data_IF_758989385630
#
_entry.id   IF_758989385630
#
_cell.length_a   1.000
_cell.length_b   1.000
_cell.length_c   1.000
_cell.angle_alpha   90.00
_cell.angle_beta   90.00
_cell.angle_gamma   90.00
#
_symmetry.space_group_name_H-M   'P 1'
#
loop_
_entity.id
_entity.type
_entity.pdbx_description
1 polymer ?
#
# COMPACT_ATOMS: atom_id res chain seq x y z
N UNK A 1 -20.79 -26.20 34.58
CA UNK A 1 -19.90 -26.22 35.34
C UNK A 1 -18.68 -27.11 34.62
N UNK A 2 -17.78 -26.87 34.06
CA UNK A 2 -17.20 -27.84 33.72
C UNK A 2 -15.79 -28.17 34.61
N UNK A 3 -15.80 -29.37 35.12
CA UNK A 3 -14.79 -29.40 36.29
C UNK A 3 -12.78 -29.25 35.56
N UNK A 4 -12.15 -28.82 36.15
CA UNK A 4 -11.37 -29.01 35.94
C UNK A 4 -10.26 -29.98 36.69
N UNK A 5 -9.15 -30.50 36.55
CA UNK A 5 -8.19 -31.13 37.15
C UNK A 5 -6.99 -30.76 37.32
N UNK A 6 -5.98 -30.67 38.56
CA UNK A 6 -4.83 -30.76 38.31
C UNK A 6 -3.66 -31.14 38.09
N UNK A 7 -2.50 -30.78 37.62
CA UNK A 7 -1.13 -31.65 36.50
C UNK A 7 -0.98 -32.16 38.07
N UNK A 8 -1.12 -33.27 37.95
CA UNK A 8 0.41 -33.87 39.17
C UNK A 8 1.68 -33.93 39.46
N UNK A 9 2.27 -33.37 38.44
CA UNK A 9 3.67 -32.83 38.27
C UNK A 9 3.82 -31.53 38.43
N UNK A 10 2.91 -30.47 38.22
CA UNK A 10 3.23 -28.95 38.04
C UNK A 10 1.90 -28.10 38.77
N UNK A 11 1.33 -29.18 39.27
CA UNK A 11 0.12 -28.52 39.87
C UNK A 11 -0.66 -27.31 39.27
N UNK A 12 -0.64 -27.08 37.96
CA UNK A 12 -1.64 -26.39 37.44
C UNK A 12 -2.21 -26.95 36.90
N UNK A 13 -4.14 -26.33 36.55
CA UNK A 13 -5.32 -26.51 36.45
C UNK A 13 -5.24 -26.88 34.97
N UNK A 14 -5.55 -27.92 34.34
CA UNK A 14 -5.51 -28.76 33.32
C UNK A 14 -7.20 -28.99 32.95
N UNK A 15 -7.81 -28.62 31.76
CA UNK A 15 -8.99 -29.04 31.18
C UNK A 15 -9.01 -30.19 30.93
N UNK A 16 -10.31 -30.86 31.86
CA UNK A 16 -10.73 -32.18 31.63
C UNK A 16 -10.71 -32.81 30.10
N UNK A 17 -9.71 -33.98 30.02
CA UNK A 17 -9.80 -34.79 28.49
C UNK A 17 -8.58 -34.01 27.58
N UNK A 18 -7.85 -33.41 28.32
CA UNK A 18 -6.41 -33.01 28.00
C UNK A 18 -5.43 -34.10 28.04
N UNK A 19 -4.51 -34.54 26.91
CA UNK A 19 -3.78 -35.86 27.04
C UNK A 19 -2.75 -35.63 27.65
N UNK A 20 -2.08 -33.87 27.77
CA UNK A 20 -0.88 -33.82 27.98
C UNK A 20 -0.65 -32.01 28.68
N UNK A 21 -0.41 -31.50 30.25
CA UNK A 21 -0.59 -30.40 30.58
C UNK A 21 0.42 -29.45 29.89
N UNK A 22 -0.38 -28.68 30.08
CA UNK A 22 -0.24 -27.30 28.44
C UNK A 22 1.27 -26.59 29.72
N UNK A 23 1.37 -26.64 31.05
CA UNK A 23 2.21 -26.04 31.60
C UNK A 23 3.64 -26.17 32.21
N UNK A 24 3.43 -27.98 31.91
CA UNK A 24 4.61 -28.96 31.68
C UNK A 24 4.97 -29.75 30.93
N UNK A 25 4.21 -29.75 29.98
CA UNK A 25 4.27 -31.21 29.10
C UNK A 25 3.95 -32.64 29.74
N UNK A 26 3.93 -32.84 30.95
CA UNK A 26 3.65 -33.79 31.49
C UNK A 26 2.22 -34.83 30.93
N UNK A 27 2.51 -35.78 30.18
CA UNK A 27 1.41 -36.91 30.05
C UNK A 27 0.29 -37.30 31.09
N UNK A 28 -0.55 -36.53 30.74
CA UNK A 28 -2.33 -37.10 32.06
C UNK A 28 -2.72 -38.39 31.42
N UNK A 29 -2.31 -39.34 32.44
CA UNK A 29 -2.72 -40.64 32.42
C UNK A 29 -4.21 -40.59 32.22
N UNK A 30 -4.91 -40.86 31.30
CA UNK A 30 -6.43 -40.75 31.36
C UNK A 30 -7.11 -42.32 32.10
N UNK A 31 -6.64 -42.99 33.34
CA UNK A 31 -6.84 -43.94 34.11
C UNK A 31 -7.99 -43.43 35.13
N UNK A 32 -9.23 -43.44 34.77
CA UNK A 32 -10.32 -43.91 35.81
C UNK A 32 -11.57 -43.50 34.73
N UNK A 33 -11.50 -45.01 34.13
CA UNK A 33 -13.48 -45.28 33.07
C UNK A 33 -14.47 -44.80 34.40
N UNK A 34 -15.36 -43.56 33.00
CA UNK A 34 -16.69 -43.89 33.38
C UNK A 34 -17.38 -45.06 34.24
N UNK A 35 -17.83 -44.67 35.25
CA UNK A 35 -18.60 -45.73 36.31
C UNK A 35 -20.01 -45.19 35.97
N UNK A 36 -21.11 -45.50 35.11
CA UNK A 36 -22.59 -45.34 34.94
C UNK A 36 -23.10 -45.94 36.61
N UNK A 37 -23.78 -45.00 37.28
CA UNK A 37 -25.24 -45.42 37.28
C UNK A 37 -25.84 -44.13 38.66
N UNK A 38 -27.13 -44.23 38.43
CA UNK A 38 -28.21 -43.39 39.22
C UNK A 38 -28.06 -42.49 40.21
N UNK A 39 -29.24 -41.68 39.99
CA UNK A 39 -30.41 -40.75 40.84
C UNK A 39 -29.84 -39.49 42.14
N UNK A 40 -30.22 -38.66 41.00
CA UNK A 40 -31.93 -37.47 41.98
C UNK A 40 -31.69 -37.05 43.24
N UNK A 41 -32.59 -36.21 43.47
CA UNK A 41 -31.68 -34.92 44.20
C UNK A 41 -32.15 -34.72 45.54
N UNK A 42 -31.57 -33.91 46.45
CA UNK A 42 -32.29 -33.15 47.29
C UNK A 42 -31.08 -31.40 47.97
N UNK A 43 -31.95 -30.58 48.31
CA UNK A 43 -31.58 -29.78 49.16
C UNK A 43 -29.78 -28.67 48.90
N UNK A 44 -30.14 -27.51 49.59
CA UNK A 44 -29.55 -26.39 49.75
C UNK A 44 -29.41 -26.62 51.39
N UNK A 45 -28.05 -26.46 51.92
CA UNK A 45 -28.43 -24.94 52.16
C UNK A 45 -26.70 -24.10 53.09
N UNK A 46 -26.70 -23.25 52.70
CA UNK A 46 -26.32 -21.78 53.51
C UNK A 46 -24.18 -22.08 53.85
N UNK A 47 -23.78 -20.96 54.11
CA UNK A 47 -22.91 -20.39 54.57
C UNK A 47 -21.90 -21.14 55.04
N UNK A 48 -20.76 -20.53 55.03
CA UNK A 48 -19.80 -19.50 55.94
C UNK A 48 -18.34 -19.52 55.22
N UNK A 49 -17.45 -17.89 55.39
CA UNK A 49 -16.60 -17.57 56.14
C UNK A 49 -15.24 -18.10 55.68
N UNK A 50 -14.63 -16.77 55.61
CA UNK A 50 -13.14 -16.82 55.81
C UNK A 50 -12.11 -17.59 55.49
N UNK A 51 -10.70 -16.74 55.29
CA UNK A 51 -9.79 -16.69 55.88
C UNK A 51 -8.64 -16.61 54.54
N UNK A 52 -7.81 -15.40 54.47
CA UNK A 52 -6.99 -14.60 54.91
C UNK A 52 -5.51 -15.55 54.81
N UNK A 53 -4.64 -15.34 53.62
CA UNK A 53 -3.29 -15.46 53.31
C UNK A 53 -2.86 -14.52 52.93
N UNK A 54 -1.60 -14.42 53.42
CA UNK A 54 -0.72 -12.81 52.52
C UNK A 54 0.32 -13.28 51.74
N UNK A 55 0.29 -11.93 50.93
CA UNK A 55 1.28 -11.52 50.00
C UNK A 55 2.71 -11.50 50.57
N UNK A 56 4.17 -11.56 50.51
CA UNK A 56 4.94 -10.90 50.51
C UNK A 56 5.29 -9.59 49.85
N UNK A 57 5.50 -8.29 50.42
CA UNK A 57 5.84 -7.80 49.23
C UNK A 57 7.70 -8.17 48.49
N UNK A 58 7.94 -7.63 47.32
CA UNK A 58 9.56 -8.09 46.90
C UNK A 58 9.70 -6.37 46.76
N UNK A 59 10.69 -5.92 47.05
CA UNK A 59 11.38 -4.83 46.81
C UNK A 59 11.40 -4.07 45.14
N UNK A 60 11.53 -3.47 44.67
CA UNK A 60 12.04 -3.03 43.85
C UNK A 60 13.17 -2.02 43.62
N UNK A 61 14.44 -2.43 43.15
CA UNK A 61 15.66 -1.65 43.78
C UNK A 61 15.39 -1.24 42.24
N UNK A 62 15.78 0.70 42.72
CA UNK A 62 16.10 1.54 42.29
C UNK A 62 17.12 1.46 41.18
N UNK A 63 17.34 1.76 39.90
CA UNK A 63 18.65 1.54 38.56
C UNK A 63 18.65 2.80 38.56
N UNK A 64 19.59 3.58 38.64
CA UNK A 64 19.89 5.31 38.39
C UNK A 64 20.57 5.49 37.01
N UNK A 65 19.44 6.01 36.93
CA UNK A 65 19.69 7.21 35.94
C UNK A 65 21.13 7.63 35.43
N UNK A 66 22.11 7.74 34.86
CA UNK A 66 23.39 8.60 34.20
C UNK A 66 23.59 7.82 32.70
N UNK A 67 23.06 8.47 32.23
CA UNK A 67 23.95 8.62 30.55
C UNK A 67 24.81 10.04 30.45
N UNK A 68 26.14 9.84 30.12
CA UNK A 68 27.00 10.84 30.21
C UNK A 68 26.37 11.95 28.67
N UNK A 69 26.34 13.06 28.46
CA UNK A 69 26.08 13.50 27.45
C UNK A 69 27.63 13.74 26.92
N UNK A 70 28.40 13.14 25.39
CA UNK A 70 29.35 13.25 24.71
C UNK A 70 29.20 14.99 23.77
N UNK A 71 29.87 15.60 23.69
CA UNK A 71 30.15 16.84 23.07
C UNK A 71 30.28 16.59 21.72
N UNK A 72 29.71 17.32 21.03
CA UNK A 72 30.22 17.13 19.21
C UNK A 72 30.75 18.21 19.42
N UNK A 73 32.10 17.84 18.21
CA UNK A 73 33.14 19.31 18.06
C UNK A 73 32.41 19.88 16.74
N UNK A 74 32.40 21.82 17.19
CA UNK A 74 32.32 22.51 16.15
C UNK A 74 32.83 22.33 14.90
N UNK A 75 32.23 22.31 13.38
CA UNK A 75 33.01 21.73 12.12
C UNK A 75 32.34 23.70 11.71
N UNK A 76 33.08 24.24 11.95
CA UNK A 76 33.34 26.17 11.10
C UNK A 76 34.65 26.03 11.23
N UNK A 77 35.67 25.42 9.97
CA UNK A 77 36.45 25.94 9.77
C UNK A 77 37.59 25.17 8.78
N UNK A 78 36.92 25.25 7.65
CA UNK A 78 37.55 25.71 6.13
C UNK A 78 37.03 26.36 5.15
N UNK A 79 37.91 27.20 5.68
CA UNK A 79 37.72 28.78 4.55
C UNK A 79 39.58 28.18 3.76
N UNK A 80 39.76 29.26 2.34
CA UNK A 80 40.59 28.64 1.60
C UNK A 80 40.32 27.99 0.68
N UNK A 81 40.29 27.77 -1.01
CA UNK A 81 41.63 28.84 -1.61
C UNK A 81 40.77 29.03 -2.95
N UNK A 82 41.29 30.31 -3.02
CA UNK A 82 40.91 31.05 -4.64
C UNK A 82 41.71 30.06 -5.66
N UNK A 83 40.95 30.09 -7.09
CA UNK A 83 41.59 29.45 -8.18
C UNK A 83 41.12 30.20 -9.27
N UNK A 84 42.45 31.20 -10.48
CA UNK A 84 41.97 32.25 -10.68
C UNK A 84 41.76 31.99 -12.14
N UNK A 85 40.47 32.67 -12.39
CA UNK A 85 39.97 33.34 -14.16
C UNK A 85 41.14 33.20 -14.87
N UNK A 86 40.78 32.02 -16.30
CA UNK A 86 41.62 32.18 -16.98
C UNK A 86 40.38 32.02 -18.67
N UNK A 87 40.76 33.10 -19.20
CA UNK A 87 39.85 33.77 -20.13
C UNK A 87 40.50 32.93 -21.45
N UNK A 88 40.28 32.12 -22.22
CA UNK A 88 40.54 31.81 -23.52
C UNK A 88 39.24 32.07 -24.44
N UNK A 89 39.81 32.76 -25.72
CA UNK A 89 38.89 32.84 -26.94
C UNK A 89 38.34 32.22 -27.44
N UNK A 90 37.69 32.26 -28.41
CA UNK A 90 37.76 31.33 -29.52
C UNK A 90 38.07 31.57 -31.15
N UNK A 91 39.18 30.45 -31.52
CA UNK A 91 39.79 30.70 -32.58
C UNK A 91 39.54 29.78 -33.42
N UNK A 92 39.12 30.80 -34.35
CA UNK A 92 37.87 30.51 -35.90
C UNK A 92 39.16 29.83 -36.55
N UNK A 93 39.27 28.49 -36.86
CA UNK A 93 39.91 27.39 -37.83
C UNK A 93 39.12 27.68 -39.24
N UNK A 94 39.46 27.74 -39.91
CA UNK A 94 39.49 27.79 -41.67
C UNK A 94 39.27 26.00 -42.48
N UNK A 95 38.65 26.25 -43.53
CA UNK A 95 38.65 25.39 -44.28
C UNK A 95 40.16 24.78 -44.80
N UNK A 96 40.08 23.24 -45.03
CA UNK A 96 40.16 23.03 -47.12
C UNK A 96 39.62 21.67 -47.40
N UNK A 97 38.88 22.18 -48.66
CA UNK A 97 39.14 21.21 -49.85
C UNK A 97 39.17 19.90 -49.70
N UNK A 98 37.92 19.69 -50.37
CA UNK A 98 37.65 18.58 -51.14
C UNK A 98 38.57 17.49 -51.93
N UNK A 99 38.22 16.19 -51.97
CA UNK A 99 38.88 15.05 -52.16
C UNK A 99 37.70 14.12 -52.56
N UNK A 100 36.51 14.21 -53.91
CA UNK A 100 35.65 13.36 -54.69
C UNK A 100 36.68 11.72 -54.61
N UNK A 101 35.38 10.86 -53.99
CA UNK A 101 35.41 9.42 -54.96
C UNK A 101 33.61 8.63 -54.58
N UNK A 102 33.53 8.14 -55.60
CA UNK A 102 32.28 7.44 -55.74
C UNK A 102 31.79 6.61 -55.07
N UNK A 103 30.52 5.95 -55.28
CA UNK A 103 29.72 5.46 -54.27
C UNK A 103 29.68 3.94 -53.95
N UNK A 104 30.06 3.05 -53.28
CA UNK A 104 29.70 1.63 -53.09
C UNK A 104 28.47 0.82 -52.33
N UNK A 105 27.79 0.67 -52.57
CA UNK A 105 26.32 0.06 -52.48
C UNK A 105 26.66 -0.69 -51.28
N UNK A 106 25.79 -0.98 -50.24
CA UNK A 106 25.67 -2.33 -48.89
C UNK A 106 24.46 -2.58 -49.89
N UNK A 107 24.68 -4.39 -49.86
CA UNK A 107 23.65 -5.39 -50.33
C UNK A 107 22.14 -5.22 -49.12
N UNK A 108 20.67 -5.10 -49.74
CA UNK A 108 19.96 -5.82 -48.98
C UNK A 108 20.05 -7.11 -48.49
N UNK A 109 20.47 -7.64 -47.19
CA UNK A 109 20.33 -8.90 -46.75
C UNK A 109 18.34 -8.90 -45.99
N UNK A 110 17.43 -9.25 -46.44
CA UNK A 110 16.14 -9.70 -46.40
C UNK A 110 16.78 -10.66 -45.48
N UNK A 111 16.57 -10.63 -43.66
CA UNK A 111 16.25 -12.17 -42.79
C UNK A 111 15.11 -11.81 -43.03
N UNK A 112 13.84 -12.68 -43.69
CA UNK A 112 12.61 -13.08 -43.43
C UNK A 112 12.83 -14.77 -43.07
N UNK A 113 12.02 -14.77 -41.53
CA UNK A 113 12.49 -15.45 -40.72
C UNK A 113 11.04 -16.69 -41.12
N UNK A 114 10.84 -16.75 -42.41
CA UNK A 114 9.86 -18.03 -42.52
C UNK A 114 9.91 -19.24 -41.80
N UNK A 115 8.74 -19.12 -40.82
CA UNK A 115 8.99 -20.90 -40.03
C UNK A 115 7.55 -21.70 -41.08
N UNK A 116 8.20 -22.45 -41.97
CA UNK A 116 7.94 -22.95 -43.03
C UNK A 116 7.12 -24.52 -41.32
N UNK A 117 6.00 -24.32 -41.40
CA UNK A 117 5.03 -25.19 -40.70
C UNK A 117 3.90 -25.54 -41.90
N UNK A 118 4.49 -26.88 -42.57
CA UNK A 118 4.01 -28.49 -43.39
C UNK A 118 4.27 -29.51 -43.15
N UNK A 119 4.18 -30.21 -42.44
CA UNK A 119 3.82 -31.47 -42.65
C UNK A 119 3.72 -32.23 -40.93
N UNK A 120 2.43 -32.96 -40.65
CA UNK A 120 2.06 -33.86 -40.16
C UNK A 120 0.16 -33.75 -39.87
N UNK A 121 -0.02 -34.37 -41.32
CA UNK A 121 -1.58 -34.99 -41.12
C UNK A 121 -1.18 -36.46 -40.21
N UNK A 122 -2.58 -36.47 -39.41
CA UNK A 122 -3.28 -37.93 -39.30
C UNK A 122 -4.24 -37.59 -39.90
N UNK A 123 -5.57 -38.16 -40.06
CA UNK A 123 -6.51 -38.77 -40.66
C UNK A 123 -7.89 -38.63 -39.67
N UNK A 124 -8.58 -38.57 -40.29
CA UNK A 124 -10.09 -38.64 -39.95
C UNK A 124 -10.71 -39.64 -38.49
N UNK A 125 -11.67 -38.85 -37.74
CA UNK A 125 -12.70 -39.50 -37.87
C UNK A 125 -13.85 -38.47 -37.18
N UNK A 126 -15.53 -38.56 -37.79
CA UNK A 126 -15.83 -37.44 -37.97
C UNK A 126 -16.99 -36.69 -36.47
N UNK A 127 -17.61 -35.80 -36.79
CA UNK A 127 -18.83 -35.88 -35.96
C UNK A 127 -20.02 -34.37 -36.75
N UNK A 128 -20.81 -34.72 -37.24
CA UNK A 128 -21.87 -33.84 -37.67
C UNK A 128 -21.99 -32.48 -36.28
N UNK A 129 -22.60 -31.52 -37.21
CA UNK A 129 -23.10 -30.25 -37.52
C UNK A 129 -23.88 -29.50 -36.99
N UNK A 130 -23.81 -28.54 -37.90
CA UNK A 130 -25.07 -27.24 -37.71
C UNK A 130 -24.85 -26.47 -38.55
N UNK A 131 -25.84 -25.93 -39.08
CA UNK A 131 -26.76 -24.69 -40.04
C UNK A 131 -25.87 -23.80 -40.05
N UNK A 132 -26.04 -23.37 -41.03
CA UNK A 132 -25.86 -21.73 -42.60
C UNK A 132 -26.43 -20.87 -41.58
N UNK A 133 -25.78 -19.58 -41.65
CA UNK A 133 -27.06 -18.12 -42.04
C UNK A 133 -25.86 -17.22 -42.45
N UNK A 134 -26.36 -17.15 -43.21
CA UNK A 134 -25.95 -15.66 -44.47
C UNK A 134 -25.90 -14.52 -43.60
N UNK A 135 -25.14 -13.56 -43.31
CA UNK A 135 -25.73 -12.03 -43.71
C UNK A 135 -24.17 -11.35 -44.47
N UNK A 136 -23.85 -10.70 -45.27
CA UNK A 136 -22.82 -9.86 -45.39
C UNK A 136 -23.20 -8.26 -45.13
N UNK A 137 -22.47 -7.79 -44.42
CA UNK A 137 -22.54 -6.17 -43.60
C UNK A 137 -21.32 -5.64 -44.97
N UNK A 138 -21.43 -4.93 -45.27
CA UNK A 138 -20.62 -4.22 -46.01
C UNK A 138 -20.08 -3.14 -45.36
N UNK A 139 -18.76 -3.09 -45.45
CA UNK A 139 -17.71 -1.93 -44.41
C UNK A 139 -17.26 -1.39 -45.40
N UNK A 140 -18.18 0.05 -45.22
CA UNK A 140 -17.29 1.23 -46.26
C UNK A 140 -16.05 1.40 -45.43
N UNK A 141 -14.78 1.85 -46.00
CA UNK A 141 -13.40 2.50 -46.01
C UNK A 141 -13.55 3.55 -46.15
N UNK A 142 -13.60 4.58 -44.73
CA UNK A 142 -13.70 6.06 -45.16
C UNK A 142 -12.09 6.55 -45.13
N UNK A 143 -11.48 6.95 -46.22
CA UNK A 143 -10.24 7.44 -46.13
C UNK A 143 -10.71 8.88 -45.41
N UNK A 144 -9.21 9.36 -44.77
CA UNK A 144 -9.03 10.50 -44.22
C UNK A 144 -8.35 11.81 -44.87
N UNK A 145 -8.35 13.09 -45.06
CA UNK A 145 -7.81 13.91 -46.00
C UNK A 145 -6.86 15.01 -44.62
N UNK A 146 -5.98 15.15 -45.54
CA UNK A 146 -4.87 15.70 -44.58
C UNK A 146 -5.13 17.25 -44.66
N UNK A 147 -5.15 17.08 -43.01
CA UNK A 147 -4.76 18.81 -42.17
C UNK A 147 -3.75 19.17 -42.50
N UNK A 148 -3.34 20.61 -42.82
CA UNK A 148 -2.70 21.84 -42.88
C UNK A 148 -1.84 22.30 -41.47
N UNK A 149 -0.81 22.94 -41.57
CA UNK A 149 -0.09 23.64 -41.21
C UNK A 149 -1.41 24.69 -39.92
N UNK A 150 -0.81 24.79 -38.91
CA UNK A 150 -0.89 25.99 -37.67
C UNK A 150 0.06 26.35 -37.05
N UNK A 151 1.00 26.87 -37.23
CA UNK A 151 1.56 28.42 -36.75
C UNK A 151 2.03 28.61 -35.27
N UNK A 152 3.57 28.63 -35.55
CA UNK A 152 3.94 29.32 -34.26
C UNK A 152 3.67 30.11 -33.32
N UNK A 153 3.32 30.16 -31.98
CA UNK A 153 2.91 31.55 -31.59
C UNK A 153 3.87 31.61 -30.18
N UNK A 154 5.04 32.43 -30.49
CA UNK A 154 5.57 32.81 -29.17
C UNK A 154 5.06 33.91 -28.38
N UNK A 155 4.69 34.34 -27.66
CA UNK A 155 4.73 35.26 -27.04
C UNK A 155 4.83 35.34 -25.46
N UNK A 156 5.71 35.83 -24.75
CA UNK A 156 5.14 36.79 -23.62
C UNK A 156 5.27 36.04 -21.85
N UNK A 157 6.75 35.36 -21.41
CA UNK A 157 6.81 35.42 -20.04
C UNK A 157 7.02 36.72 -19.67
N UNK A 158 6.78 37.42 -18.48
CA UNK A 158 6.98 38.53 -17.49
C UNK A 158 6.42 38.88 -16.63
N UNK A 159 7.02 38.58 -15.68
CA UNK A 159 7.23 38.73 -14.15
C UNK A 159 6.31 38.92 -13.48
N UNK A 160 5.89 37.97 -12.00
CA UNK A 160 5.57 38.08 -11.09
C UNK A 160 6.75 38.01 -9.77
N UNK A 161 6.76 39.23 -9.54
CA UNK A 161 7.88 38.93 -8.22
C UNK A 161 6.84 39.26 -6.78
N UNK A 162 7.19 38.49 -6.32
CA UNK A 162 6.09 38.33 -4.89
C UNK A 162 7.29 38.95 -3.72
N UNK A 163 7.97 40.10 -4.48
CA UNK A 163 8.62 40.79 -2.84
C UNK A 163 7.58 42.33 -2.84
N UNK A 164 6.34 42.15 -2.31
CA UNK A 164 6.06 42.95 -1.53
C UNK A 164 5.17 43.41 -0.45
N UNK A 165 4.75 42.25 0.56
CA UNK A 165 3.74 42.96 1.91
C UNK A 165 4.27 42.64 3.10
N UNK A 166 5.32 43.48 3.40
CA UNK A 166 5.95 43.83 5.20
C UNK A 166 5.18 44.91 5.01
N UNK A 167 4.81 44.97 6.24
CA UNK A 167 3.88 46.46 7.06
C UNK A 167 2.30 46.39 7.09
N UNK A 168 1.35 45.95 7.80
CA UNK A 168 0.43 46.88 8.21
C UNK A 168 -0.12 45.75 9.23
N UNK A 169 -0.02 46.30 10.71
CA UNK A 169 -0.72 45.84 11.60
C UNK A 169 -0.90 44.67 13.13
N UNK A 170 -0.15 45.70 13.89
CA UNK A 170 -0.36 45.10 15.20
C UNK A 170 -2.00 45.49 15.96
N UNK A 171 -2.77 44.91 15.92
CA UNK A 171 -3.73 45.17 16.78
C UNK A 171 -4.12 44.70 18.01
N UNK A 172 -3.52 45.48 19.28
CA UNK A 172 -3.44 45.48 20.52
C UNK A 172 -5.02 44.45 20.82
N UNK A 173 -4.01 43.70 21.39
CA UNK A 173 -5.28 42.18 22.24
C UNK A 173 -5.23 43.06 23.72
N UNK A 174 -6.36 43.31 23.92
CA UNK A 174 -7.01 43.53 25.57
C UNK A 174 -6.64 42.22 26.11
N UNK A 175 -5.79 42.07 27.20
CA UNK A 175 -5.81 41.51 28.60
C UNK A 175 -6.75 42.17 29.58
N UNK A 176 -7.85 40.93 29.68
CA UNK A 176 -8.97 40.80 30.74
C UNK A 176 -9.94 39.69 30.18
N UNK A 177 -9.65 38.86 30.52
CA UNK A 177 -10.66 37.94 30.52
C UNK A 177 -10.18 36.86 31.43
N UNK A 178 -10.56 36.78 32.96
CA UNK A 178 -10.58 35.22 34.17
C UNK A 178 -10.59 33.98 33.30
N UNK A 179 -10.33 33.55 32.06
CA UNK A 179 -9.90 31.77 32.41
C UNK A 179 -9.67 31.38 33.71
N UNK A 180 -10.49 30.92 34.27
CA UNK A 180 -11.01 29.84 35.62
C UNK A 180 -10.34 28.37 34.74
N UNK A 181 -8.92 28.39 34.91
CA UNK A 181 -7.93 26.93 34.84
C UNK A 181 -8.81 26.04 35.82
N UNK A 182 -9.55 25.07 35.05
CA UNK A 182 -10.33 23.82 35.04
C UNK A 182 -9.17 22.83 34.75
N UNK A 183 -8.38 22.03 36.02
CA UNK A 183 -8.14 20.84 35.83
C UNK A 183 -8.41 20.18 35.07
N UNK A 184 -7.88 19.42 33.86
CA UNK A 184 -7.98 18.52 32.78
C UNK A 184 -8.28 17.27 34.24
N UNK A 185 -9.57 16.59 33.44
CA UNK A 185 -9.77 15.13 34.85
C UNK A 185 -8.92 14.03 34.44
N UNK A 186 -7.70 13.50 35.57
CA UNK A 186 -6.91 12.61 35.62
C UNK A 186 -7.79 11.32 35.67
N UNK A 187 -7.18 11.02 34.25
CA UNK A 187 -7.50 9.58 33.67
C UNK A 187 -6.85 8.72 34.62
N UNK A 188 -7.93 7.99 35.31
CA UNK A 188 -6.68 6.70 36.10
C UNK A 188 -6.98 5.56 35.43
N UNK A 189 -5.85 5.31 35.01
CA UNK A 189 -5.89 4.23 33.74
C UNK A 189 -5.36 2.59 34.91
N UNK A 190 -7.12 2.34 34.85
CA UNK A 190 -7.03 0.92 35.35
C UNK A 190 -6.21 -0.11 34.70
N UNK A 191 -5.19 -0.37 35.02
CA UNK A 191 -4.21 -1.28 34.61
C UNK A 191 -4.57 -2.76 34.40
N UNK A 192 -5.56 -3.12 33.20
CA UNK A 192 -5.95 -4.61 32.83
C UNK A 192 -5.10 -5.21 32.57
N UNK A 193 -4.68 -6.06 32.92
CA UNK A 193 -3.56 -7.15 32.32
C UNK A 193 -3.90 -8.23 31.79
N UNK A 194 -3.62 -7.40 30.32
CA UNK A 194 -4.03 -8.00 28.92
C UNK A 194 -2.88 -9.40 28.38
N UNK A 195 -2.99 -10.54 28.83
CA UNK A 195 -2.53 -11.01 28.06
C UNK A 195 -2.22 -11.00 26.61
N UNK A 196 -1.22 -11.03 26.11
CA UNK A 196 -0.87 -10.93 24.34
C UNK A 196 -1.74 -11.65 23.13
N UNK A 197 -1.93 -13.74 24.20
CA UNK A 197 -2.58 -14.63 23.59
C UNK A 197 -4.08 -14.43 23.07
N UNK A 198 -4.90 -13.91 24.05
CA UNK A 198 -6.00 -13.36 24.53
C UNK A 198 -6.37 -12.02 23.01
N UNK A 199 -5.15 -11.38 22.81
CA UNK A 199 -5.00 -9.89 22.16
C UNK A 199 -5.23 -10.26 20.55
N UNK A 200 -4.58 -11.24 20.08
CA UNK A 200 -4.30 -11.94 18.81
C UNK A 200 -5.18 -12.11 18.29
N UNK A 201 -5.44 -13.06 18.95
CA UNK A 201 -7.09 -14.11 18.62
C UNK A 201 -8.41 -13.24 18.98
N UNK A 202 -8.69 -11.58 19.14
CA UNK A 202 -9.13 -11.02 19.19
C UNK A 202 -9.12 -9.79 18.07
N UNK A 203 -7.97 -9.65 17.78
CA UNK A 203 -7.56 -9.07 16.68
C UNK A 203 -7.87 -9.37 14.96
N UNK A 204 -7.82 -10.83 14.80
CA UNK A 204 -7.86 -11.15 13.08
C UNK A 204 -8.73 -12.85 12.87
N UNK A 205 -10.10 -12.64 13.56
CA UNK A 205 -10.72 -14.04 13.41
C UNK A 205 -11.11 -13.89 11.70
N UNK A 206 -10.20 -14.83 10.86
CA UNK A 206 -10.29 -14.99 9.54
C UNK A 206 -11.75 -15.22 9.18
N UNK A 207 -13.01 -15.26 9.58
CA UNK A 207 -14.18 -15.58 9.06
C UNK A 207 -15.55 -14.35 9.79
N UNK A 208 -15.36 -12.66 9.57
CA UNK A 208 -16.23 -12.09 10.52
C UNK A 208 -15.74 -10.80 9.31
N UNK A 209 -16.12 -10.32 8.13
CA UNK A 209 -15.65 -9.41 7.48
C UNK A 209 -17.30 -8.62 7.37
N UNK A 210 -18.27 -9.24 7.98
CA UNK A 210 -19.55 -8.71 8.38
C UNK A 210 -19.52 -7.58 9.65
N UNK A 211 -18.48 -8.17 10.66
CA UNK A 211 -18.39 -7.57 12.08
C UNK A 211 -17.08 -6.18 11.78
N UNK A 212 -16.39 -6.12 10.73
CA UNK A 212 -15.20 -5.05 10.60
C UNK A 212 -16.16 -4.48 9.79
N UNK A 213 -17.03 -4.60 8.93
CA UNK A 213 -18.14 -3.71 7.70
C UNK A 213 -19.08 -3.31 8.33
N UNK A 214 -19.69 -3.46 9.72
CA UNK A 214 -20.72 -3.06 10.56
C UNK A 214 -19.85 -1.86 11.48
N UNK A 215 -18.47 -2.02 12.04
CA UNK A 215 -17.50 -1.51 12.92
C UNK A 215 -17.05 -0.52 11.73
N UNK A 216 -16.62 -0.49 10.49
CA UNK A 216 -16.62 0.62 9.65
C UNK A 216 -17.86 1.06 9.12
N UNK A 217 -18.96 0.90 9.05
CA UNK A 217 -20.24 1.27 8.63
C UNK A 217 -20.79 2.37 9.34
N UNK A 218 -20.28 2.57 10.84
CA UNK A 218 -20.74 3.71 11.33
C UNK A 218 -19.27 4.80 11.54
N UNK A 219 -18.38 4.51 10.79
CA UNK A 219 -17.73 5.73 10.06
C UNK A 219 -18.50 6.15 8.97
N UNK A 220 -19.20 5.55 8.34
CA UNK A 220 -19.67 5.77 6.78
C UNK A 220 -20.80 6.00 7.44
N UNK A 221 -21.51 6.51 7.88
CA UNK A 221 -22.83 7.13 8.27
C UNK A 221 -23.82 7.27 6.90
N UNK A 222 -24.42 6.29 6.48
CA UNK A 222 -25.20 5.81 5.99
C UNK A 222 -26.41 6.58 4.82
N UNK A 223 -25.83 7.57 4.64
CA UNK A 223 -26.34 9.22 4.59
C UNK A 223 -25.15 10.20 4.41
N UNK A 224 -24.85 10.13 2.43
CA UNK A 224 -23.95 11.58 2.46
C UNK A 224 -22.86 12.23 3.03
N UNK A 225 -21.82 11.17 3.52
CA UNK A 225 -20.62 11.37 4.07
C UNK A 225 -20.12 12.51 3.24
N UNK A 226 -20.16 13.88 2.52
CA UNK A 226 -19.36 14.03 1.36
C UNK A 226 -17.51 13.91 1.85
N UNK A 227 -17.13 12.78 0.94
CA UNK A 227 -16.06 12.21 0.97
C UNK A 227 -15.27 13.40 1.01
N UNK A 228 -14.59 13.87 2.10
CA UNK A 228 -13.91 14.77 2.18
C UNK A 228 -12.54 14.50 1.53
N UNK A 229 -11.83 16.11 0.68
CA UNK A 229 -10.06 15.37 0.27
C UNK A 229 -9.29 14.41 1.92
N UNK A 230 -9.88 15.05 3.01
CA UNK A 230 -8.67 14.56 4.11
C UNK A 230 -9.10 13.23 4.02
N UNK A 231 -10.78 12.31 3.63
CA UNK A 231 -10.99 11.13 4.44
C UNK A 231 -10.00 10.62 2.94
N UNK A 232 -10.35 11.07 1.63
CA UNK A 232 -9.79 9.77 0.75
C UNK A 232 -7.97 10.09 0.92
N UNK A 233 -7.43 11.02 1.69
CA UNK A 233 -5.76 11.23 1.90
C UNK A 233 -5.51 10.24 3.19
N UNK A 234 -6.61 10.13 3.97
CA UNK A 234 -6.68 9.17 5.23
C UNK A 234 -6.45 7.89 4.97
N UNK A 235 -8.13 7.27 4.44
CA UNK A 235 -7.89 5.91 3.41
C UNK A 235 -6.44 5.36 2.56
N UNK A 236 -6.40 6.52 1.66
CA UNK A 236 -5.32 5.78 0.81
C UNK A 236 -4.00 5.75 1.95
N UNK A 237 -4.06 6.76 2.93
CA UNK A 237 -2.68 7.04 3.75
C UNK A 237 -1.19 7.13 3.11
N UNK A 238 0.15 7.65 3.77
CA UNK A 238 1.40 7.51 3.83
C UNK A 238 1.48 5.92 2.94
N UNK A 239 1.81 5.47 1.89
CA UNK A 239 2.02 3.76 1.93
C UNK A 239 3.58 3.91 2.27
N UNK A 240 3.53 2.95 3.32
CA UNK A 240 5.00 2.27 4.16
C UNK A 240 5.67 2.17 2.82
N UNK A 241 7.18 2.11 2.65
CA UNK A 241 8.06 0.91 1.86
C UNK A 241 7.61 -0.16 2.31
N UNK A 242 7.04 -1.36 2.36
CA UNK A 242 7.80 -3.09 2.78
C UNK A 242 9.14 -3.17 2.95
N UNK A 243 9.23 -2.73 4.14
CA UNK A 243 10.58 -3.22 4.87
C UNK A 243 10.48 -4.32 5.39
N UNK A 244 11.64 -5.04 5.44
CA UNK A 244 11.59 -6.36 6.08
C UNK A 244 10.88 -6.23 7.59
N UNK A 245 10.00 -6.64 7.99
CA UNK A 245 9.71 -6.50 9.20
C UNK A 245 10.17 -7.19 10.40
N UNK A 246 10.38 -8.46 10.08
CA UNK A 246 10.66 -9.60 10.83
C UNK A 246 12.51 -9.68 10.75
N UNK A 247 13.29 -9.62 11.56
CA UNK A 247 14.74 -9.57 11.02
C UNK A 247 14.67 -11.19 10.71
N UNK A 248 15.51 -11.54 9.83
CA UNK A 248 15.56 -13.06 9.41
C UNK A 248 16.28 -14.10 10.90
N UNK A 249 14.88 -14.19 11.40
CA UNK A 249 15.75 -15.37 12.33
C UNK A 249 17.21 -16.58 11.83
N UNK A 250 16.54 -16.91 10.63
CA UNK A 250 17.41 -18.06 10.05
C UNK A 250 18.70 -17.40 9.51
N UNK A 251 19.43 -16.03 9.98
CA UNK A 251 20.60 -15.14 9.68
C UNK A 251 21.24 -15.13 10.68
N UNK A 252 20.21 -15.42 12.16
CA UNK A 252 21.10 -15.03 13.43
C UNK A 252 21.38 -16.31 14.07
N UNK A 253 20.74 -17.27 14.16
CA UNK A 253 20.85 -18.63 14.63
C UNK A 253 20.51 -19.58 13.88
N UNK A 254 22.05 -20.30 13.25
CA UNK A 254 21.67 -21.69 12.34
C UNK A 254 21.22 -22.68 13.84
N UNK A 255 19.50 -22.82 13.87
CA UNK A 255 19.27 -23.66 14.33
C UNK A 255 19.09 -25.34 13.57
N UNK A 256 20.02 -26.29 14.53
CA UNK A 256 20.35 -27.45 14.42
C UNK A 256 17.99 -28.28 13.59
N UNK A 257 18.01 -28.66 12.68
CA UNK A 257 16.60 -28.60 12.21
C UNK A 257 16.53 -30.45 13.03
N UNK A 258 17.31 -31.14 13.31
CA UNK A 258 17.28 -32.19 14.32
C UNK A 258 17.01 -32.25 15.81
N UNK A 259 17.92 -31.15 16.39
CA UNK A 259 17.71 -31.17 17.92
C UNK A 259 17.24 -29.33 18.58
N UNK A 260 16.98 -28.59 17.93
CA UNK A 260 16.82 -27.47 18.17
C UNK A 260 17.78 -26.20 18.99
N UNK A 261 19.07 -27.09 18.66
CA UNK A 261 20.23 -26.67 19.83
C UNK A 261 20.74 -25.08 18.40
N UNK A 262 20.16 -24.07 19.22
CA UNK A 262 21.27 -23.05 18.41
C UNK A 262 22.64 -23.00 19.00
N UNK A 263 23.51 -22.73 18.27
CA UNK A 263 24.67 -22.92 18.03
C UNK A 263 25.10 -21.88 18.47
N UNK A 264 24.83 -21.03 19.65
CA UNK A 264 25.25 -19.71 20.26
C UNK A 264 26.58 -20.11 21.00
N UNK A 265 27.78 -20.60 19.94
CA UNK A 265 29.24 -20.75 20.89
C UNK A 265 29.75 -20.25 19.91
N UNK A 266 29.69 -20.25 18.33
CA UNK A 266 30.86 -20.17 17.47
C UNK A 266 30.12 -19.12 16.30
N UNK A 267 30.98 -18.10 15.77
CA UNK A 267 30.47 -17.17 14.38
C UNK A 267 30.22 -18.21 13.39
N UNK A 268 29.59 -19.14 13.32
CA UNK A 268 29.47 -19.94 12.39
C UNK A 268 28.70 -19.10 11.26
N UNK A 269 29.68 -18.60 10.25
CA UNK A 269 29.23 -17.93 8.86
C UNK A 269 29.24 -18.74 7.82
N UNK A 270 27.83 -18.91 6.96
CA UNK A 270 27.59 -19.65 6.14
C UNK A 270 28.66 -19.20 4.57
N UNK A 271 29.27 -20.88 4.20
CA UNK A 271 30.11 -19.83 2.81
C UNK A 271 29.22 -19.24 1.97
N UNK A 272 29.86 -18.47 1.09
CA UNK A 272 28.95 -17.37 0.01
C UNK A 272 27.53 -18.22 -0.52
N UNK A 273 28.58 -19.05 -1.30
CA UNK A 273 27.92 -20.18 -2.46
C UNK A 273 26.23 -20.68 -1.15
N UNK A 274 26.23 -20.72 -0.24
CA UNK A 274 25.19 -21.26 0.57
C UNK A 274 24.13 -19.66 0.59
N UNK A 275 24.45 -18.78 0.84
CA UNK A 275 23.63 -17.50 0.48
C UNK A 275 23.00 -17.34 -0.73
N UNK A 276 24.12 -17.55 -1.25
CA UNK A 276 23.85 -17.58 -2.99
C UNK A 276 22.32 -18.57 -3.14
N UNK A 277 22.30 -19.42 -2.49
CA UNK A 277 21.36 -20.94 -3.31
C UNK A 277 20.42 -20.45 -2.60
N UNK A 278 20.42 -19.91 -1.12
CA UNK A 278 19.03 -19.22 0.01
C UNK A 278 18.69 -17.97 -0.91
N UNK A 279 19.26 -17.44 -1.70
CA UNK A 279 18.73 -16.05 -2.31
C UNK A 279 17.95 -16.51 -3.62
N UNK A 280 18.75 -17.76 -4.36
CA UNK A 280 17.96 -18.20 -5.56
C UNK A 280 16.35 -18.47 -5.18
N UNK A 281 16.68 -19.41 -4.01
CA UNK A 281 15.20 -19.98 -3.68
C UNK A 281 14.22 -18.54 -3.10
N UNK A 282 14.97 -17.75 -2.79
CA UNK A 282 13.86 -17.05 -2.13
C UNK A 282 13.24 -15.94 -3.22
N UNK A 283 14.51 -15.76 -4.30
CA UNK A 283 14.01 -14.91 -5.63
C UNK A 283 13.06 -15.37 -6.71
N UNK A 284 13.09 -16.83 -6.55
CA UNK A 284 11.81 -17.89 -7.26
C UNK A 284 10.44 -18.25 -6.24
N UNK A 285 10.81 -18.08 -4.87
CA UNK A 285 9.54 -17.70 -4.63
C UNK A 285 8.72 -16.56 -4.60
N UNK A 286 9.67 -15.83 -4.33
CA UNK A 286 9.34 -14.37 -4.95
C UNK A 286 8.27 -14.16 -6.20
N UNK A 287 8.88 -14.77 -6.74
CA UNK A 287 8.52 -14.86 -8.41
C UNK A 287 7.41 -15.57 -8.27
N UNK A 288 7.14 -16.96 -8.20
CA UNK A 288 5.71 -17.39 -7.71
C UNK A 288 4.45 -16.54 -6.88
N UNK A 289 5.00 -16.07 -5.83
CA UNK A 289 4.22 -15.01 -5.30
C UNK A 289 3.55 -13.71 -5.52
N UNK A 290 4.54 -13.44 -7.49
CA UNK A 290 4.08 -11.79 -7.91
C UNK A 290 3.07 -12.61 -9.32
N UNK A 291 3.17 -14.18 -9.01
CA UNK A 291 2.50 -14.49 -10.26
C UNK A 291 0.68 -15.07 -9.31
N UNK A 292 0.81 -14.90 -8.36
CA UNK A 292 -0.34 -15.40 -7.30
C UNK A 292 -0.88 -13.98 -7.07
N UNK A 293 -0.41 -13.07 -7.48
CA UNK A 293 -1.13 -11.26 -7.01
C UNK A 293 -0.91 -10.83 -5.70
N UNK A 294 0.32 -11.53 -4.73
CA UNK A 294 1.18 -11.41 -3.37
C UNK A 294 2.01 -10.53 -3.14
N UNK A 295 1.44 -9.50 -4.15
CA UNK A 295 2.74 -8.38 -3.75
C UNK A 295 3.13 -8.28 -2.47
N UNK A 296 2.61 -7.88 -1.70
CA UNK A 296 3.51 -7.78 -0.54
C UNK A 296 4.57 -8.57 -0.11
N UNK A 297 3.84 -9.68 -0.20
CA UNK A 297 5.02 -11.08 0.17
C UNK A 297 5.75 -11.48 -0.99
N UNK A 298 5.79 -11.17 -2.11
CA UNK A 298 6.51 -11.12 -3.52
C UNK A 298 7.76 -10.08 -2.93
N UNK A 299 7.35 -8.65 -2.81
CA UNK A 299 8.63 -7.90 -2.62
C UNK A 299 9.15 -7.89 -1.20
N UNK A 300 8.57 -8.25 -0.06
CA UNK A 300 9.49 -9.03 1.28
C UNK A 300 10.45 -10.28 0.73
N UNK A 301 10.05 -11.34 -0.28
CA UNK A 301 10.68 -12.15 -0.64
C UNK A 301 11.93 -11.56 -1.07
N UNK A 302 11.57 -10.98 -2.24
CA UNK A 302 13.16 -9.76 -2.91
C UNK A 302 14.07 -8.85 -1.78
N UNK A 303 13.66 -8.43 -0.61
CA UNK A 303 14.15 -7.91 0.05
C UNK A 303 14.73 -8.95 1.17
N UNK A 304 14.41 -10.18 1.08
CA UNK A 304 15.49 -11.29 1.93
C UNK A 304 16.29 -11.65 0.63
N UNK A 305 15.86 -11.96 -0.11
CA UNK A 305 16.91 -12.37 -1.44
C UNK A 305 18.13 -11.08 -1.26
N UNK A 306 17.99 -9.87 -1.29
CA UNK A 306 18.64 -8.75 -1.76
C UNK A 306 19.87 -8.94 -0.33
N UNK A 307 19.83 -9.23 0.92
CA UNK A 307 20.30 -9.36 2.13
C UNK A 307 20.97 -10.44 2.05
N UNK A 308 20.61 -11.77 1.87
CA UNK A 308 21.29 -12.82 1.61
C UNK A 308 22.61 -12.44 0.62
N UNK A 309 21.90 -12.27 -1.01
CA UNK A 309 23.39 -11.37 -1.76
C UNK A 309 24.16 -10.78 -1.33
N UNK A 310 23.96 -10.01 -0.61
CA UNK A 310 24.46 -9.06 0.21
C UNK A 310 25.55 -9.68 1.37
N UNK A 311 25.19 -10.40 1.77
CA UNK A 311 25.88 -10.74 2.56
C UNK A 311 27.04 -12.49 1.81
N UNK A 312 26.20 -12.72 0.61
CA UNK A 312 27.63 -13.75 -0.47
C UNK A 312 28.60 -12.56 -0.80
N UNK A 313 28.29 -11.24 -0.60
CA UNK A 313 29.06 -10.39 -1.81
C UNK A 313 28.50 -9.96 -3.05
N UNK A 314 27.48 -10.82 -4.04
CA UNK A 314 27.38 -11.00 -5.23
C UNK A 314 26.59 -9.58 -5.41
N UNK A 315 27.15 -8.92 -6.26
CA UNK A 315 26.70 -7.38 -6.36
C UNK A 315 25.79 -7.47 -7.20
N UNK A 316 25.81 -8.28 -8.22
CA UNK A 316 25.04 -8.50 -9.95
C UNK A 316 23.64 -8.96 -9.19
N UNK A 317 23.56 -9.96 -8.39
CA UNK A 317 22.29 -10.25 -7.98
C UNK A 317 21.05 -9.67 -7.08
N UNK A 318 22.52 -8.61 -6.32
CA UNK A 318 21.66 -7.60 -5.25
C UNK A 318 20.98 -6.28 -6.37
N UNK A 319 21.31 -6.45 -7.61
CA UNK A 319 21.26 -5.42 -8.34
C UNK A 319 19.35 -5.90 -8.94
N UNK A 320 19.85 -7.16 -9.22
CA UNK A 320 18.45 -8.09 -9.79
C UNK A 320 17.43 -8.09 -8.81
N UNK A 321 17.80 -8.24 -7.56
CA UNK A 321 16.91 -8.14 -6.43
C UNK A 321 15.96 -6.63 -6.47
N UNK A 322 16.97 -5.84 -6.24
CA UNK A 322 16.55 -4.40 -6.43
C UNK A 322 15.56 -4.15 -7.76
N UNK A 323 15.65 -4.55 -8.87
CA UNK A 323 14.41 -4.35 -10.33
C UNK A 323 13.32 -5.57 -10.44
N UNK A 324 14.01 -6.59 -9.29
CA UNK A 324 12.37 -7.40 -9.15
C UNK A 324 11.76 -6.45 -8.17
N UNK A 325 12.34 -5.94 -7.14
CA UNK A 325 11.33 -5.23 -5.94
C UNK A 325 10.64 -4.14 -6.88
N UNK A 326 11.45 -3.55 -7.61
CA UNK A 326 10.75 -2.28 -8.22
C UNK A 326 10.05 -2.70 -9.47
N UNK A 327 9.50 -4.10 -9.54
CA UNK A 327 8.76 -4.68 -10.66
C UNK A 327 7.77 -5.25 -10.05
N UNK A 328 7.63 -5.93 -8.73
CA UNK A 328 6.80 -5.95 -7.54
C UNK A 328 5.78 -4.95 -7.28
N UNK A 329 6.51 -3.77 -6.76
CA UNK A 329 5.92 -1.93 -6.64
C UNK A 329 5.13 -2.07 -7.90
N UNK A 330 5.60 -2.16 -8.93
CA UNK A 330 5.09 -1.93 -10.24
C UNK A 330 3.71 -2.89 -10.74
N UNK A 331 3.79 -3.78 -10.41
CA UNK A 331 2.52 -5.02 -10.81
C UNK A 331 1.98 -4.54 -9.88
N UNK A 332 1.71 -4.61 -8.39
CA UNK A 332 0.65 -4.22 -7.60
C UNK A 332 0.14 -2.41 -7.68
N UNK A 333 1.01 -1.94 -8.22
CA UNK A 333 0.04 -0.14 -8.50
C UNK A 333 -0.55 -0.43 -9.87
N UNK A 334 0.00 -0.89 -10.58
CA UNK A 334 -0.88 -1.65 -12.27
C UNK A 334 -2.74 -2.26 -11.19
N UNK A 335 -2.43 -3.39 -10.85
CA UNK A 335 -3.69 -4.04 -10.44
C UNK A 335 -4.20 -3.17 -9.48
N UNK A 336 -3.77 -2.03 -8.67
CA UNK A 336 -4.80 -0.64 -8.38
C UNK A 336 -5.57 0.06 -9.42
N UNK A 337 -4.63 0.29 -9.98
CA UNK A 337 -5.43 1.25 -11.45
C UNK A 337 -6.11 0.00 -12.38
N UNK A 338 -6.10 -1.05 -12.13
CA UNK A 338 -7.17 -2.06 -13.04
C UNK A 338 -8.51 -1.91 -12.17
N UNK A 339 -8.17 -2.03 -10.99
CA UNK A 339 -9.46 -1.99 -9.92
C UNK A 339 -10.08 -0.71 -10.40
N UNK A 340 -9.35 0.34 -10.59
CA UNK A 340 -9.55 1.97 -10.03
C UNK A 340 -10.38 2.18 -12.02
N UNK A 341 -9.96 1.42 -13.01
CA UNK A 341 -10.90 1.38 -13.96
C UNK A 341 -12.10 0.49 -14.46
N UNK A 342 -12.21 -0.47 -13.22
CA UNK A 342 -13.44 -1.32 -12.93
C UNK A 342 -14.72 -0.38 -12.00
N UNK A 343 -13.69 0.38 -11.43
CA UNK A 343 -14.45 1.08 -10.33
C UNK A 343 -15.57 2.26 -11.40
N UNK A 344 -14.78 2.91 -12.02
CA UNK A 344 -14.72 4.00 -12.71
C UNK A 344 -16.38 3.34 -13.99
N UNK A 345 -15.86 2.22 -14.61
CA UNK A 345 -17.38 1.64 -15.51
C UNK A 345 -18.06 1.29 -14.87
N UNK A 346 -18.38 1.29 -13.21
CA UNK A 346 -19.48 1.21 -12.52
C UNK A 346 -19.84 2.12 -11.88
N UNK A 347 -19.43 3.22 -12.02
CA UNK A 347 -20.04 4.78 -11.63
C UNK A 347 -19.67 4.62 -9.88
N UNK A 348 -18.70 4.15 -9.42
CA UNK A 348 -18.44 4.20 -8.31
C UNK A 348 -17.01 4.89 -8.27
N UNK A 349 -17.60 6.43 -8.28
CA UNK A 349 -16.24 7.25 -8.64
C UNK A 349 -15.58 7.49 -7.23
N UNK A 350 -15.79 7.88 -6.23
CA UNK A 350 -15.46 7.39 -5.06
C UNK A 350 -13.85 6.62 -4.87
N UNK A 351 -14.49 5.20 -5.19
CA UNK A 351 -13.47 4.04 -5.04
C UNK A 351 -12.56 4.16 -5.60
N UNK A 352 -12.83 4.39 -7.02
CA UNK A 352 -11.84 4.91 -8.40
C UNK A 352 -11.30 5.78 -7.80
N UNK A 353 -11.05 6.72 -7.49
CA UNK A 353 -10.30 8.25 -7.41
C UNK A 353 -9.64 7.59 -5.98
N UNK A 354 -10.05 6.53 -5.22
CA UNK A 354 -9.26 6.56 -3.87
C UNK A 354 -7.88 5.01 -4.63
N UNK A 355 -8.37 4.56 -5.48
CA UNK A 355 -7.85 3.25 -6.66
C UNK A 355 -6.67 4.76 -6.94
N UNK A 356 -6.78 5.06 -8.14
CA UNK A 356 -5.95 5.81 -8.83
C UNK A 356 -4.95 6.45 -7.81
N UNK A 357 -5.19 7.43 -6.88
CA UNK A 357 -4.60 8.04 -6.13
C UNK A 357 -3.80 6.83 -5.11
N UNK A 358 -4.18 5.40 -4.82
CA UNK A 358 -3.20 4.44 -4.31
C UNK A 358 -1.82 3.92 -5.18
N UNK A 359 -2.32 3.62 -6.74
CA UNK A 359 -1.85 3.49 -7.36
C UNK A 359 -0.49 4.00 -7.56
N UNK A 360 -0.69 5.57 -7.60
CA UNK A 360 -0.01 6.74 -7.90
C UNK A 360 1.15 7.05 -7.09
N UNK A 361 0.48 6.95 -5.23
CA UNK A 361 2.02 6.43 -4.32
C UNK A 361 2.72 5.40 -4.71
N UNK A 362 2.04 3.84 -4.91
CA UNK A 362 2.87 3.25 -5.03
C UNK A 362 3.32 3.67 -6.46
N UNK A 363 3.21 3.89 -7.01
CA UNK A 363 4.75 4.61 -8.58
C UNK A 363 5.52 5.43 -7.61
N UNK A 364 5.19 6.03 -6.73
CA UNK A 364 6.47 7.05 -5.97
C UNK A 364 7.74 5.47 -6.18
N UNK A 365 7.07 4.71 -5.85
CA UNK A 365 8.00 3.74 -4.95
C UNK A 365 9.09 2.80 -6.13
N UNK A 366 8.41 3.40 -7.62
CA UNK A 366 8.99 3.10 -8.72
C UNK A 366 9.51 3.92 -9.74
N UNK A 367 10.24 3.50 -10.47
CA UNK A 367 11.21 5.01 -11.20
C UNK A 367 10.47 5.66 -12.39
N UNK A 368 9.20 5.14 -12.35
CA UNK A 368 8.25 6.00 -14.06
C UNK A 368 7.88 7.18 -13.18
N UNK A 369 8.53 7.95 -13.72
CA UNK A 369 7.60 9.69 -13.60
C UNK A 369 6.09 9.13 -14.65
N UNK A 370 6.53 8.82 -15.44
CA UNK A 370 5.15 8.94 -16.70
C UNK A 370 4.17 8.01 -15.86
N UNK A 371 4.09 6.74 -15.64
CA UNK A 371 3.35 6.50 -14.71
C UNK A 371 2.47 7.10 -13.65
N UNK A 372 3.16 7.72 -12.72
CA UNK A 372 2.65 8.76 -12.20
C UNK A 372 1.73 9.79 -12.17
N UNK A 373 2.11 10.29 -13.46
CA UNK A 373 1.54 11.62 -14.49
C UNK A 373 -0.18 11.24 -14.81
N UNK A 374 0.32 9.89 -15.48
CA UNK A 374 -1.08 8.85 -15.87
C UNK A 374 -2.20 9.02 -14.79
N UNK A 375 -1.53 8.63 -14.12
CA UNK A 375 -2.55 8.37 -12.82
C UNK A 375 -3.40 9.62 -12.33
N UNK A 376 -2.79 10.14 -12.10
CA UNK A 376 -3.01 11.80 -11.55
C UNK A 376 -4.25 12.77 -12.82
N UNK A 377 -3.87 12.26 -14.42
CA UNK A 377 -4.43 12.41 -14.72
C UNK A 377 -6.03 11.54 -14.86
N UNK A 378 -5.69 10.48 -14.59
CA UNK A 378 -7.07 9.92 -14.52
C UNK A 378 -8.04 10.56 -13.43
N UNK A 379 -7.78 10.27 -12.69
CA UNK A 379 -8.46 11.04 -10.76
C UNK A 379 -8.82 12.14 -11.51
N UNK A 380 -8.03 13.15 -12.52
CA UNK A 380 -8.89 14.61 -12.76
C UNK A 380 -10.35 13.68 -13.46
N UNK A 381 -9.98 12.87 -14.65
CA UNK A 381 -10.93 12.42 -15.33
C UNK A 381 -12.11 12.09 -14.67
N UNK A 382 -11.71 10.98 -13.20
CA UNK A 382 -13.07 10.78 -12.75
C UNK A 382 -13.59 12.10 -12.27
N UNK A 383 -13.31 12.55 -11.82
CA UNK A 383 -13.95 13.96 -10.83
C UNK A 383 -14.85 14.86 -12.18
N UNK A 384 -14.06 15.14 -13.54
CA UNK A 384 -14.92 15.40 -14.78
C UNK A 384 -16.10 14.44 -14.70
N UNK A 385 -15.77 13.00 -15.24
CA UNK A 385 -17.12 12.20 -15.45
C UNK A 385 -18.28 12.13 -14.08
N UNK A 386 -17.60 11.99 -12.88
CA UNK A 386 -18.59 11.92 -11.60
C UNK A 386 -19.63 13.25 -11.81
N UNK A 387 -18.78 14.75 -12.23
CA UNK A 387 -19.52 15.89 -12.26
C UNK A 387 -20.60 15.91 -13.40
N UNK A 388 -20.36 15.36 -14.69
CA UNK A 388 -21.25 14.86 -15.36
C UNK A 388 -22.51 14.23 -15.39
N UNK A 389 -22.56 13.30 -14.42
CA UNK A 389 -23.21 12.43 -13.85
C UNK A 389 -24.79 13.52 -12.89
N UNK A 390 -23.72 14.08 -11.88
CA UNK A 390 -24.35 15.11 -11.11
C UNK A 390 -25.34 15.92 -11.69
N UNK A 391 -24.69 16.51 -13.05
CA UNK A 391 -25.13 17.68 -13.92
C UNK A 391 -26.40 17.09 -14.17
N UNK A 392 -26.25 15.94 -14.98
CA UNK A 392 -27.04 15.35 -15.46
C UNK A 392 -28.84 14.62 -14.81
N UNK A 393 -28.37 14.30 -13.14
CA UNK A 393 -28.92 14.44 -12.08
C UNK A 393 -29.90 15.61 -12.00
N UNK A 394 -28.85 16.51 -11.67
CA UNK A 394 -29.47 17.87 -11.53
C UNK A 394 -30.63 18.33 -12.85
N UNK A 395 -30.26 18.25 -13.56
CA UNK A 395 -30.82 18.57 -15.37
C UNK A 395 -32.27 17.64 -15.31
N UNK A 396 -32.14 15.99 -14.58
CA UNK A 396 -33.38 15.50 -14.68
C UNK A 396 -34.28 16.42 -13.47
N UNK A 397 -33.82 16.51 -12.55
CA UNK A 397 -34.60 16.95 -11.20
C UNK A 397 -35.43 18.85 -11.46
N UNK A 398 -34.49 19.20 -12.23
CA UNK A 398 -35.05 20.97 -13.26
C UNK A 398 -36.24 20.23 -13.78
N UNK A 399 -36.04 19.41 -14.52
CA UNK A 399 -37.55 18.39 -15.64
C UNK A 399 -38.30 18.27 -14.71
N UNK A 400 -38.16 17.56 -13.80
CA UNK A 400 -39.23 17.11 -12.60
C UNK A 400 -40.10 18.43 -11.62
N UNK A 401 -39.29 19.59 -11.81
CA UNK A 401 -39.66 20.85 -11.19
C UNK A 401 -39.09 20.79 -9.71
N UNK A 402 -38.26 19.76 -9.61
CA UNK A 402 -37.51 19.96 -8.05
C UNK A 402 -36.71 20.88 -7.64
N UNK A 403 -36.38 22.52 -8.03
CA UNK A 403 -35.78 22.77 -8.41
C UNK A 403 -34.57 23.00 -6.88
N UNK A 404 -34.77 22.79 -5.68
CA UNK A 404 -33.87 22.86 -5.00
C UNK A 404 -33.01 21.53 -4.76
N UNK A 405 -33.59 20.36 -5.04
CA UNK A 405 -32.73 19.21 -5.52
C UNK A 405 -31.74 19.67 -6.39
N UNK A 406 -32.29 20.18 -7.45
CA UNK A 406 -31.56 20.76 -8.44
C UNK A 406 -30.16 21.24 -8.60
N UNK A 407 -31.06 22.37 -7.99
CA UNK A 407 -29.46 23.81 -7.30
C UNK A 407 -28.54 22.70 -6.28
N UNK A 408 -29.27 21.96 -5.31
CA UNK A 408 -27.84 20.90 -4.61
C UNK A 408 -26.93 19.99 -5.40
N UNK A 409 -27.96 19.75 -6.79
CA UNK A 409 -26.78 18.64 -6.85
C UNK A 409 -26.03 19.36 -8.20
N UNK A 410 -26.42 20.61 -8.90
CA UNK A 410 -25.58 21.61 -9.58
C UNK A 410 -24.03 22.13 -8.67
N UNK A 411 -24.67 22.17 -7.19
CA UNK A 411 -23.24 22.56 -6.17
C UNK A 411 -22.63 21.59 -6.19
N UNK A 412 -23.19 20.47 -5.77
CA UNK A 412 -21.92 19.07 -5.93
C UNK A 412 -21.02 19.26 -6.94
N UNK A 413 -22.39 19.04 -8.43
CA UNK A 413 -20.82 18.95 -9.66
C UNK A 413 -20.16 20.02 -9.68
N UNK A 414 -20.17 21.33 -9.42
CA UNK A 414 -19.08 22.21 -9.70
C UNK A 414 -18.10 21.82 -8.75
N UNK A 415 -18.51 21.15 -7.70
CA UNK A 415 -17.41 20.82 -6.65
C UNK A 415 -16.50 19.91 -6.94
N UNK A 416 -16.97 18.87 -7.88
CA UNK A 416 -15.99 18.20 -8.54
C UNK A 416 -15.36 18.60 -9.92
N UNK A 417 -15.87 19.85 -10.34
CA UNK A 417 -15.05 20.48 -11.60
C UNK A 417 -14.37 21.33 -11.45
N UNK A 418 -14.46 21.85 -9.67
CA UNK A 418 -13.23 22.15 -9.24
C UNK A 418 -11.75 21.84 -9.02
N UNK A 419 -12.27 20.45 -8.33
CA UNK A 419 -11.51 19.32 -8.18
C UNK A 419 -10.70 18.86 -9.32
N UNK A 420 -11.30 19.30 -10.21
CA UNK A 420 -10.66 18.27 -11.58
C UNK A 420 -10.03 19.31 -12.41
N UNK A 421 -9.85 20.70 -11.91
CA UNK A 421 -9.71 21.75 -12.71
C UNK A 421 -10.64 22.32 -14.02
N UNK A 422 -11.36 22.25 -13.86
CA UNK A 422 -12.01 22.29 -15.34
C UNK A 422 -13.15 23.80 -15.52
N UNK A 423 -12.24 24.45 -16.21
CA UNK A 423 -12.40 25.99 -15.60
C UNK A 423 -13.74 26.11 -16.77
N UNK A 424 -13.93 25.52 -18.06
CA UNK A 424 -14.55 25.56 -18.87
C UNK A 424 -16.02 25.02 -18.53
N UNK A 425 -16.29 23.84 -17.93
CA UNK A 425 -17.47 22.93 -17.66
C UNK A 425 -17.85 23.77 -16.05
N UNK A 426 -17.30 24.41 -15.13
CA UNK A 426 -17.69 25.03 -14.11
C UNK A 426 -18.28 26.81 -14.66
N UNK A 427 -17.51 27.38 -15.42
CA UNK A 427 -18.21 28.19 -15.87
C UNK A 427 -19.92 28.23 -16.93
N UNK A 428 -19.80 26.60 -17.46
CA UNK A 428 -21.06 26.40 -17.86
C UNK A 428 -22.47 25.95 -16.96
N UNK A 429 -21.40 25.84 -15.51
CA UNK A 429 -22.47 25.05 -14.83
C UNK A 429 -22.95 26.20 -13.90
N UNK A 430 -21.91 27.13 -13.38
CA UNK A 430 -22.38 28.61 -13.09
C UNK A 430 -23.61 29.34 -13.49
N UNK A 431 -23.82 29.10 -14.97
CA UNK A 431 -24.96 29.99 -15.65
C UNK A 431 -26.25 28.88 -15.07
N UNK A 432 -26.08 27.50 -14.94
CA UNK A 432 -27.41 26.69 -14.55
C UNK A 432 -27.78 27.01 -13.21
N UNK A 433 -26.29 26.70 -12.43
CA UNK A 433 -27.17 27.41 -10.95
C UNK A 433 -27.45 28.98 -10.74
N UNK A 434 -27.83 29.91 -11.65
CA UNK A 434 -28.01 31.18 -11.58
C UNK A 434 -29.34 31.54 -11.86
N UNK A 435 -29.79 30.26 -13.14
CA UNK A 435 -31.00 30.20 -13.77
C UNK A 435 -32.07 29.35 -12.83
N UNK A 436 -31.54 28.58 -12.18
CA UNK A 436 -32.25 27.43 -11.28
C UNK A 436 -32.65 27.64 -9.88
#
# INVERSE_FOLDING_TARGET
>A
MAGSMECPECGKKVRRGSTFCMGCGAKISDGLESSKANSSPVEAPSATESADDSLPESELEDFPDTLPETDLPDLEAAAVDEAPSVVEEPVLVEEPAVVEETPATPPDEDLSWEVDEKLVEPAEEGNSGAEAVDHPVALEVHEPAPVADAVVLENHTKDLSWDNMAVAKEAEIKEGMPFKEVEPPRVVAEEVDFTTEVVIDHLFPEGRDDVTREAVSHLFPEGRGVTSKDFIDVVVGTPKKVAISTPMVELETPSCPSCGVTLSGDDFEYPGYVYEAMGQARLEDGESKLSEKEFEAAIESFEKAKTLYERAGNQKMVDECIKRTDLGYDSMANDHFEQAENHRKSNQYEWAIVQFRKARELYMFSTDAKKRVRCASKVRECYVDWGKELESDGDQLAKKGQTREALAKYQEAAEKYRQADDKKKLGSLDKKIRKA
#
